data_IF_677360062692
#
_entry.id   IF_677360062692
#
_cell.length_a   1.000
_cell.length_b   1.000
_cell.length_c   1.000
_cell.angle_alpha   90.00
_cell.angle_beta   90.00
_cell.angle_gamma   90.00
#
_symmetry.space_group_name_H-M   'P 1'
#
loop_
_entity.id
_entity.type
_entity.pdbx_description
1 polymer ?
#
# COMPACT_ATOMS: atom_id res chain seq x y z
N UNK A 1 13.21 48.66 2.76
CA UNK A 1 11.95 48.34 3.43
C UNK A 1 11.17 48.82 1.96
N UNK A 2 11.01 47.79 1.10
CA UNK A 2 10.15 47.91 0.03
C UNK A 2 10.22 46.45 -0.85
N UNK A 3 8.72 45.79 -1.63
CA UNK A 3 8.69 44.80 -2.33
C UNK A 3 8.34 43.32 -1.38
N UNK A 4 7.51 43.61 -0.55
CA UNK A 4 6.44 42.34 -0.21
C UNK A 4 5.14 42.65 0.10
N UNK A 5 4.26 43.42 -0.97
CA UNK A 5 2.70 43.30 -1.21
C UNK A 5 2.19 43.21 -2.25
N UNK A 6 2.56 42.34 -3.05
CA UNK A 6 1.73 41.95 -4.51
C UNK A 6 1.74 40.72 -4.80
N UNK A 7 1.56 39.53 -4.33
CA UNK A 7 0.92 37.89 -4.24
C UNK A 7 -0.25 37.70 -3.48
N UNK A 8 -0.69 38.45 -2.96
CA UNK A 8 -2.02 38.32 -1.79
C UNK A 8 -3.94 38.47 -2.42
N UNK A 9 -3.74 38.82 -4.01
CA UNK A 9 -4.82 38.88 -5.03
C UNK A 9 -5.56 38.59 -5.78
N UNK A 10 -4.81 36.81 -6.24
CA UNK A 10 -4.85 36.03 -6.91
C UNK A 10 -5.75 34.31 -6.72
N UNK A 11 -6.08 34.50 -5.29
CA UNK A 11 -6.62 33.63 -4.99
C UNK A 11 -7.97 33.95 -3.86
N UNK A 12 -9.06 34.41 -4.73
CA UNK A 12 -10.12 34.49 -4.01
C UNK A 12 -11.56 34.62 -4.95
N UNK A 13 -11.29 34.04 -5.93
CA UNK A 13 -13.05 33.67 -6.83
C UNK A 13 -13.35 31.94 -7.68
N UNK A 14 -13.34 31.01 -6.70
CA UNK A 14 -14.25 29.72 -6.86
C UNK A 14 -14.63 29.05 -6.21
N UNK A 15 -15.37 30.11 -5.57
CA UNK A 15 -16.33 29.29 -4.51
C UNK A 15 -17.70 29.81 -4.73
N UNK A 16 -18.42 29.02 -5.84
CA UNK A 16 -19.84 28.39 -5.66
C UNK A 16 -20.14 27.76 -7.16
N UNK A 17 -21.38 26.95 -6.81
CA UNK A 17 -21.70 25.74 -8.07
C UNK A 17 -21.43 24.62 -8.13
N UNK A 18 -21.83 23.47 -7.92
CA UNK A 18 -22.01 22.38 -8.80
C UNK A 18 -21.57 21.35 -7.15
N UNK A 19 -22.51 20.81 -6.44
CA UNK A 19 -22.85 19.79 -6.21
C UNK A 19 -22.94 18.36 -7.11
N UNK A 20 -21.87 17.93 -7.73
CA UNK A 20 -21.81 16.44 -8.50
C UNK A 20 -21.18 15.40 -7.50
N UNK A 21 -21.93 14.12 -7.37
CA UNK A 21 -21.81 12.82 -6.87
C UNK A 21 -20.56 12.10 -7.44
N UNK A 22 -19.73 11.67 -6.84
CA UNK A 22 -18.45 11.22 -7.44
C UNK A 22 -18.83 9.92 -7.75
N UNK A 23 -19.61 9.93 -9.22
CA UNK A 23 -19.64 8.60 -9.58
C UNK A 23 -18.08 7.86 -10.37
N UNK A 24 -17.93 7.04 -9.63
CA UNK A 24 -17.55 5.85 -10.07
C UNK A 24 -17.10 5.39 -11.82
N UNK A 25 -15.99 5.78 -12.12
CA UNK A 25 -15.90 5.94 -13.77
C UNK A 25 -15.96 4.34 -14.25
N UNK A 26 -17.37 3.83 -14.98
CA UNK A 26 -16.91 2.65 -15.37
C UNK A 26 -15.47 2.02 -16.16
N UNK A 27 -14.99 1.15 -16.04
CA UNK A 27 -13.99 0.72 -16.54
C UNK A 27 -14.07 0.48 -18.04
N UNK A 28 -13.76 1.23 -19.29
CA UNK A 28 -14.02 0.70 -20.27
C UNK A 28 -13.04 -0.82 -20.59
N UNK A 29 -13.07 -2.22 -21.16
CA UNK A 29 -13.07 -3.58 -21.75
C UNK A 29 -12.19 -2.89 -23.02
N UNK A 30 -10.98 -3.37 -22.66
CA UNK A 30 -10.28 -3.46 -24.16
C UNK A 30 -10.87 -4.36 -25.02
N UNK A 31 -10.37 -4.88 -25.99
CA UNK A 31 -10.67 -5.29 -27.55
C UNK A 31 -10.48 -7.06 -27.14
N UNK A 32 -10.13 -7.42 -25.61
CA UNK A 32 -9.46 -8.78 -25.54
C UNK A 32 -10.91 -8.92 -24.35
N UNK A 33 -11.76 -8.13 -24.25
CA UNK A 33 -12.72 -7.93 -22.94
C UNK A 33 -12.43 -7.99 -21.85
N UNK A 34 -10.77 -7.78 -21.59
CA UNK A 34 -10.45 -7.55 -20.36
C UNK A 34 -10.28 -6.39 -20.28
N UNK A 35 -10.72 -5.35 -18.17
CA UNK A 35 -10.32 -4.16 -18.24
C UNK A 35 -8.89 -4.15 -18.29
N UNK A 36 -8.44 -2.44 -18.28
CA UNK A 36 -7.34 -1.81 -18.23
C UNK A 36 -6.34 -2.40 -17.09
N UNK A 37 -6.52 -2.20 -16.22
CA UNK A 37 -5.98 -2.99 -15.07
C UNK A 37 -5.25 -4.01 -15.06
N UNK A 38 -6.32 -5.09 -15.80
CA UNK A 38 -6.04 -6.89 -15.39
C UNK A 38 -4.50 -7.05 -16.63
N UNK A 39 -4.94 -5.69 -18.03
CA UNK A 39 -3.88 -6.21 -18.59
C UNK A 39 -2.71 -5.79 -18.56
N UNK A 40 -2.79 -4.96 -17.33
CA UNK A 40 -1.11 -4.42 -17.27
C UNK A 40 -0.83 -4.89 -15.92
N UNK A 41 -1.70 -5.54 -15.29
CA UNK A 41 -0.95 -6.87 -14.07
C UNK A 41 -0.28 -8.17 -15.07
N UNK A 42 -1.07 -8.35 -15.74
CA UNK A 42 -0.75 -9.38 -16.50
C UNK A 42 0.99 -9.40 -17.09
N UNK A 43 1.29 -7.93 -17.70
CA UNK A 43 2.53 -7.49 -18.26
C UNK A 43 3.23 -7.95 -17.06
N UNK A 44 3.21 -7.52 -16.03
CA UNK A 44 4.18 -7.46 -14.52
C UNK A 44 4.21 -8.82 -14.82
N UNK A 45 3.29 -9.59 -14.58
CA UNK A 45 3.38 -11.31 -14.36
C UNK A 45 4.53 -11.62 -15.54
N UNK A 46 3.99 -11.71 -16.55
CA UNK A 46 5.01 -11.92 -18.04
C UNK A 46 6.30 -11.60 -17.93
N UNK A 47 6.42 -10.18 -17.11
CA UNK A 47 7.90 -9.49 -17.26
C UNK A 47 8.53 -10.95 -15.63
N UNK A 48 8.04 -10.74 -14.92
CA UNK A 48 8.42 -11.55 -13.65
C UNK A 48 8.11 -13.47 -13.58
N UNK A 49 8.32 -14.14 -14.39
CA UNK A 49 7.80 -15.32 -14.74
C UNK A 49 8.51 -16.61 -13.63
N UNK A 50 9.71 -15.65 -12.47
CA UNK A 50 10.14 -16.53 -11.77
C UNK A 50 9.80 -15.94 -10.05
N UNK A 51 8.49 -15.24 -10.24
CA UNK A 51 7.71 -14.81 -8.97
C UNK A 51 6.54 -15.41 -9.40
N UNK A 52 5.97 -15.89 -8.28
CA UNK A 52 4.65 -16.49 -8.00
C UNK A 52 3.53 -15.47 -8.55
N UNK A 53 2.76 -15.69 -9.39
CA UNK A 53 1.89 -14.85 -9.83
C UNK A 53 0.69 -13.99 -8.38
N UNK A 54 0.29 -15.01 -7.47
CA UNK A 54 0.17 -14.09 -6.34
C UNK A 54 0.15 -13.14 -5.74
N UNK A 55 1.68 -13.03 -5.48
CA UNK A 55 2.34 -11.97 -5.16
C UNK A 55 2.56 -11.01 -5.92
N UNK A 56 2.70 -10.93 -7.32
CA UNK A 56 3.32 -10.14 -8.38
C UNK A 56 1.43 -9.37 -8.16
N UNK A 57 0.43 -9.95 -7.99
CA UNK A 57 -1.39 -9.12 -7.55
C UNK A 57 -1.03 -8.23 -6.44
N UNK A 58 -0.38 -8.83 -5.30
CA UNK A 58 -0.22 -8.49 -3.65
C UNK A 58 0.41 -6.76 -4.13
N UNK A 59 1.37 -7.61 -4.59
CA UNK A 59 2.37 -6.13 -4.56
C UNK A 59 2.34 -4.90 -4.71
N UNK A 60 1.49 -5.00 -6.75
CA UNK A 60 0.69 -4.31 -6.97
C UNK A 60 -0.65 -3.52 -6.40
N UNK A 61 -1.16 -4.44 -5.77
CA UNK A 61 -2.17 -3.96 -5.11
C UNK A 61 -1.92 -3.05 -3.93
N UNK A 62 -0.88 -3.79 -2.96
CA UNK A 62 -0.09 -2.37 -1.69
C UNK A 62 0.47 -1.24 -2.50
N UNK A 63 1.03 -1.36 -4.02
CA UNK A 63 1.39 -0.41 -4.66
C UNK A 63 0.67 0.99 -4.64
N UNK A 64 -0.41 0.74 -5.35
CA UNK A 64 -1.46 1.44 -5.64
C UNK A 64 -2.59 2.02 -4.05
N UNK A 65 -2.55 0.83 -3.45
CA UNK A 65 -3.68 1.36 -2.35
C UNK A 65 -3.08 2.48 -0.86
N UNK A 66 -1.34 1.38 -0.89
CA UNK A 66 -0.62 2.24 0.32
C UNK A 66 0.36 3.03 -0.28
N UNK A 67 0.98 3.31 -1.44
CA UNK A 67 2.13 4.20 -1.45
C UNK A 67 1.92 5.05 -2.78
N UNK A 68 1.05 4.67 -3.38
CA UNK A 68 0.67 5.89 -4.97
C UNK A 68 -0.95 6.64 -4.27
N UNK A 69 -0.79 7.57 -3.98
CA UNK A 69 -1.47 8.07 -2.89
C UNK A 69 -2.77 8.73 -4.09
N UNK A 70 -1.82 9.10 -5.38
CA UNK A 70 -2.56 10.16 -6.48
C UNK A 70 -3.19 9.33 -7.70
N UNK A 71 -2.66 8.12 -7.54
CA UNK A 71 -2.93 7.14 -8.67
C UNK A 71 -2.34 7.30 -9.81
N UNK A 72 -1.06 7.75 -9.87
CA UNK A 72 -0.02 8.33 -11.16
C UNK A 72 0.26 7.03 -11.71
N UNK A 73 0.35 5.06 -10.65
CA UNK A 73 0.96 4.35 -11.33
C UNK A 73 2.84 4.80 -11.27
N UNK A 74 3.01 5.61 -10.68
CA UNK A 74 4.51 5.87 -10.03
C UNK A 74 4.21 6.57 -8.43
N UNK A 75 5.32 6.45 -7.94
CA UNK A 75 5.45 6.85 -6.21
C UNK A 75 6.46 8.36 -6.38
N UNK A 76 5.97 9.17 -5.78
CA UNK A 76 7.07 9.91 -5.08
C UNK A 76 6.98 11.34 -4.00
N UNK A 77 7.42 11.82 -3.90
CA UNK A 77 7.43 12.51 -2.55
C UNK A 77 5.94 13.23 -2.70
N UNK A 78 4.98 13.62 -3.18
CA UNK A 78 3.75 13.91 -3.62
C UNK A 78 3.15 13.35 -2.53
N UNK A 79 2.89 11.94 -2.96
CA UNK A 79 1.77 10.46 -2.32
C UNK A 79 2.30 10.58 -0.66
N UNK A 80 3.66 10.77 -0.53
CA UNK A 80 4.01 10.79 1.01
C UNK A 80 3.88 11.91 1.43
N UNK A 81 3.20 13.35 1.15
CA UNK A 81 2.47 14.63 1.87
C UNK A 81 0.84 14.47 1.44
N UNK A 82 0.76 13.85 0.66
CA UNK A 82 -1.21 13.30 0.67
C UNK A 82 -1.21 12.43 1.94
N UNK A 83 -0.85 11.42 2.30
CA UNK A 83 -0.29 10.60 3.41
C UNK A 83 -0.39 11.39 4.73
N UNK A 84 0.90 12.23 4.73
CA UNK A 84 0.30 13.49 5.59
C UNK A 84 -0.35 14.07 6.19
N UNK A 85 -1.34 14.64 5.27
CA UNK A 85 -2.17 15.92 4.72
C UNK A 85 -3.38 14.97 6.15
N UNK A 86 -4.00 13.91 5.44
CA UNK A 86 -4.47 13.06 5.80
C UNK A 86 -4.28 12.59 7.34
N UNK A 87 -3.21 12.05 8.09
CA UNK A 87 -2.64 12.04 9.25
C UNK A 87 -2.96 13.36 10.13
N UNK A 88 -2.61 14.27 9.51
CA UNK A 88 -2.79 15.46 10.20
C UNK A 88 -4.53 15.89 10.39
N UNK A 89 -5.30 15.56 9.26
CA UNK A 89 -6.96 15.87 9.53
C UNK A 89 -7.23 14.82 10.81
N UNK A 90 -6.77 13.65 10.76
CA UNK A 90 -7.06 12.55 11.40
C UNK A 90 -6.75 13.04 13.34
N UNK A 91 -5.81 12.76 12.98
CA UNK A 91 -4.60 12.91 14.43
C UNK A 91 -4.52 14.71 15.31
N UNK A 92 -4.66 15.65 13.92
CA UNK A 92 -4.13 17.13 14.14
C UNK A 92 -2.57 17.45 13.75
N UNK A 93 -2.74 18.71 13.45
CA UNK A 93 -1.44 19.41 12.96
C UNK A 93 -0.57 19.36 14.07
N UNK A 94 -0.50 19.55 15.43
CA UNK A 94 0.61 19.72 16.67
C UNK A 94 0.53 18.67 17.23
N UNK A 95 0.30 17.26 16.59
CA UNK A 95 0.25 16.00 17.57
C UNK A 95 2.15 15.23 17.05
N UNK A 96 1.90 14.50 18.86
CA UNK A 96 3.14 13.95 18.02
C UNK A 96 3.54 12.54 17.19
N UNK A 97 2.10 12.58 16.78
CA UNK A 97 2.03 11.37 16.03
C UNK A 97 2.25 12.33 14.65
N UNK A 98 1.75 13.28 14.23
CA UNK A 98 2.45 14.36 13.16
C UNK A 98 4.12 14.15 12.75
N UNK A 99 4.29 15.19 13.99
CA UNK A 99 6.13 15.06 14.16
C UNK A 99 6.44 13.32 13.57
N UNK A 100 6.01 12.75 14.61
CA UNK A 100 6.71 11.02 14.25
C UNK A 100 6.59 10.67 12.55
N UNK A 101 5.32 10.84 12.31
CA UNK A 101 4.52 10.50 10.66
C UNK A 101 5.75 11.39 9.84
N UNK A 102 5.97 12.52 10.18
CA UNK A 102 6.59 13.44 9.20
C UNK A 102 8.19 12.70 8.95
N UNK A 103 9.03 12.38 10.12
CA UNK A 103 10.28 12.03 10.34
C UNK A 103 10.56 10.42 9.32
N UNK A 104 9.30 9.69 10.11
CA UNK A 104 9.12 8.13 9.16
C UNK A 104 8.76 8.33 7.85
N UNK A 105 7.99 9.08 7.03
CA UNK A 105 7.89 9.15 6.05
C UNK A 105 9.18 9.88 5.01
N UNK A 106 9.56 10.55 5.83
CA UNK A 106 10.93 11.15 5.05
C UNK A 106 12.38 9.63 4.73
N UNK A 107 12.15 9.33 6.17
CA UNK A 107 13.58 7.83 6.19
C UNK A 107 13.07 7.25 5.13
N UNK A 108 11.48 6.57 5.01
CA UNK A 108 11.16 5.82 4.25
C UNK A 108 11.01 5.73 2.62
N UNK A 109 11.21 7.50 2.59
CA UNK A 109 11.12 7.96 1.00
C UNK A 109 12.42 7.74 0.35
N UNK A 110 13.78 8.14 1.50
CA UNK A 110 14.69 8.29 0.88
C UNK A 110 15.48 7.00 0.99
N UNK A 111 14.99 5.62 2.23
CA UNK A 111 15.14 4.68 1.91
C UNK A 111 14.81 3.48 0.75
N UNK A 112 13.72 4.17 -0.18
CA UNK A 112 12.73 3.35 -1.27
C UNK A 112 13.36 4.38 -2.29
N UNK A 113 14.18 5.24 -2.56
CA UNK A 113 14.84 6.07 -3.76
C UNK A 113 16.22 5.27 -3.51
N UNK A 114 17.52 4.93 -2.72
CA UNK A 114 18.38 4.08 -2.45
C UNK A 114 18.17 2.57 -3.05
N UNK A 115 16.93 2.33 -2.83
CA UNK A 115 16.49 0.83 -3.15
C UNK A 115 15.93 0.56 -4.73
N UNK A 116 15.79 1.73 -4.85
CA UNK A 116 14.91 1.73 -6.31
C UNK A 116 16.41 2.65 -7.71
N UNK A 117 17.28 3.09 -7.20
CA UNK A 117 17.80 3.73 -7.59
C UNK A 117 19.62 2.31 -7.86
N UNK A 118 19.18 1.34 -9.43
CA UNK A 118 20.14 0.00 -8.95
C UNK A 118 20.88 0.17 -9.99
N UNK A 119 20.41 1.27 -11.04
CA UNK A 119 21.53 1.48 -12.27
C UNK A 119 22.37 2.57 -12.22
N UNK A 120 22.04 3.60 -11.51
CA UNK A 120 23.04 4.66 -10.90
C UNK A 120 23.16 5.57 -12.75
N UNK A 121 21.97 5.30 -13.24
CA UNK A 121 22.04 5.75 -14.56
C UNK A 121 21.82 7.10 -15.33
N UNK A 122 20.68 8.16 -13.98
CA UNK A 122 20.05 9.02 -14.33
C UNK A 122 19.91 9.86 -12.76
N UNK A 123 20.53 11.22 -13.20
CA UNK A 123 20.75 12.10 -11.92
C UNK A 123 19.52 12.64 -11.20
N UNK A 124 18.44 12.00 -11.12
CA UNK A 124 17.33 12.04 -10.48
C UNK A 124 16.31 11.21 -10.46
N UNK A 125 16.52 10.36 -9.59
CA UNK A 125 15.31 9.33 -9.58
C UNK A 125 14.13 10.00 -8.59
N UNK A 126 13.45 11.11 -9.10
CA UNK A 126 12.32 11.47 -8.12
C UNK A 126 10.86 10.55 -7.93
N UNK A 127 11.27 9.28 -8.71
CA UNK A 127 10.16 8.67 -8.44
C UNK A 127 10.43 6.84 -8.37
N UNK A 128 9.61 5.89 -7.98
CA UNK A 128 9.70 4.84 -7.83
C UNK A 128 8.85 4.28 -8.65
N UNK A 129 8.97 3.57 -9.74
CA UNK A 129 7.95 2.87 -10.61
C UNK A 129 7.70 1.33 -9.89
N UNK A 130 6.14 1.11 -10.77
CA UNK A 130 5.93 -0.37 -10.02
C UNK A 130 7.22 -1.66 -10.43
N UNK A 131 7.66 -1.83 -11.49
CA UNK A 131 8.54 -2.28 -11.59
C UNK A 131 9.62 -2.71 -10.22
N UNK A 132 10.32 -1.19 -10.35
CA UNK A 132 11.42 -1.17 -9.26
C UNK A 132 10.83 -1.73 -7.82
N UNK A 133 9.50 -1.54 -7.84
CA UNK A 133 8.53 -1.76 -6.65
C UNK A 133 9.21 -3.29 -6.56
N UNK A 134 8.90 -3.99 -7.41
CA UNK A 134 8.81 -5.27 -8.18
C UNK A 134 10.35 -6.17 -7.64
N UNK A 135 11.11 -5.17 -8.34
CA UNK A 135 12.25 -5.84 -8.21
C UNK A 135 12.63 -5.58 -6.59
N UNK A 136 12.69 -4.42 -5.95
CA UNK A 136 12.89 -4.46 -4.55
C UNK A 136 12.26 -5.30 -3.58
N UNK A 137 11.12 -5.98 -3.69
CA UNK A 137 10.07 -6.93 -2.66
C UNK A 137 10.71 -7.93 -3.31
N UNK A 138 10.62 -8.51 -4.57
CA UNK A 138 11.70 -9.81 -4.73
C UNK A 138 13.39 -9.83 -4.45
N UNK A 139 13.87 -8.64 -4.27
CA UNK A 139 15.33 -9.10 -3.28
C UNK A 139 15.32 -9.29 -1.68
N UNK A 140 13.84 -8.25 -1.74
CA UNK A 140 13.51 -8.60 -0.07
C UNK A 140 13.04 -10.10 0.38
N UNK A 141 12.53 -10.75 -0.70
CA UNK A 141 11.97 -11.49 -0.52
C UNK A 141 13.33 -13.00 -0.64
N UNK A 142 14.22 -12.69 -1.44
CA UNK A 142 15.10 -13.63 -1.46
C UNK A 142 16.31 -13.61 -0.02
N UNK A 143 16.18 -12.29 0.44
CA UNK A 143 17.43 -12.18 1.29
C UNK A 143 16.66 -12.15 2.74
N UNK A 144 17.61 -13.50 3.81
CA UNK A 144 17.54 -14.02 5.29
C UNK A 144 16.22 -13.84 5.89
N UNK A 145 15.91 -14.77 7.05
CA UNK A 145 14.75 -15.00 8.09
C UNK A 145 14.27 -13.30 8.86
N UNK A 146 15.08 -12.05 8.33
CA UNK A 146 14.82 -11.21 9.20
C UNK A 146 14.36 -10.21 8.11
N UNK A 147 14.17 -10.05 7.03
CA UNK A 147 13.30 -9.52 6.42
C UNK A 147 14.64 -8.10 6.16
N UNK A 148 14.71 -7.17 5.13
CA UNK A 148 15.66 -5.97 4.52
C UNK A 148 15.55 -4.54 5.33
N UNK A 149 16.21 -4.18 5.97
CA UNK A 149 15.96 -2.94 7.38
C UNK A 149 14.99 -2.07 6.61
N UNK A 150 14.73 -1.89 5.22
CA UNK A 150 13.70 -1.01 4.97
C UNK A 150 12.22 -1.45 5.55
N UNK A 151 12.08 -2.70 5.18
CA UNK A 151 10.75 -3.11 5.62
C UNK A 151 10.23 -3.42 7.25
N UNK A 152 11.12 -3.65 7.31
CA UNK A 152 11.07 -3.45 9.49
C UNK A 152 10.86 -2.23 9.79
N UNK A 153 11.49 -1.15 9.15
CA UNK A 153 11.33 0.07 9.49
C UNK A 153 9.95 0.54 9.00
N UNK A 154 9.65 0.00 7.66
CA UNK A 154 8.36 0.60 7.38
C UNK A 154 7.05 -0.03 8.75
N UNK A 155 7.03 -1.33 8.37
CA UNK A 155 6.34 -2.45 9.37
C UNK A 155 5.90 -1.87 10.71
N UNK A 156 7.14 -1.15 11.29
CA UNK A 156 7.35 -0.61 12.86
C UNK A 156 6.29 0.86 12.09
N UNK A 157 6.68 1.47 11.55
CA UNK A 157 6.50 2.91 11.44
C UNK A 157 5.05 2.83 11.23
N UNK A 158 4.25 1.63 10.36
CA UNK A 158 2.92 1.79 10.15
C UNK A 158 2.12 1.31 11.71
N UNK A 159 3.00 0.41 11.78
CA UNK A 159 2.33 -0.25 13.82
C UNK A 159 2.14 0.79 14.64
N UNK A 160 3.39 1.73 15.05
CA UNK A 160 3.44 3.09 15.87
C UNK A 160 2.24 4.51 15.03
N UNK A 161 2.12 4.11 13.75
CA UNK A 161 1.34 5.08 13.43
C UNK A 161 -0.46 5.15 13.53
N UNK A 162 -1.02 3.71 13.89
CA UNK A 162 -1.63 2.99 13.73
C UNK A 162 -2.30 2.49 15.54
N UNK A 163 -1.56 2.44 16.49
CA UNK A 163 -1.06 2.34 17.63
C UNK A 163 -0.81 3.54 18.47
N UNK A 164 -2.54 4.12 19.07
CA UNK A 164 -1.91 5.93 19.26
C UNK A 164 -2.15 5.57 20.91
N UNK A 165 -2.28 3.95 21.42
CA UNK A 165 -2.70 4.51 23.38
C UNK A 165 -1.49 4.87 23.75
N UNK A 166 -1.10 5.31 24.44
CA UNK A 166 0.09 5.79 25.23
C UNK A 166 0.62 4.62 26.10
N UNK A 167 -0.42 3.30 26.28
CA UNK A 167 -0.22 2.81 27.79
C UNK A 167 -0.41 1.11 27.16
N UNK A 168 -0.82 0.94 25.63
CA UNK A 168 -0.73 -0.29 25.24
C UNK A 168 -0.02 -0.93 24.24
N UNK A 169 1.00 -1.85 24.46
CA UNK A 169 1.81 -2.32 23.08
C UNK A 169 0.56 -2.89 21.87
N UNK A 170 -0.53 -3.05 22.17
CA UNK A 170 -1.02 -3.90 20.98
C UNK A 170 -2.62 -2.89 20.68
N UNK A 171 -2.52 -2.97 19.56
CA UNK A 171 -3.77 -2.27 18.74
C UNK A 171 -5.07 -2.78 18.56
N UNK A 172 -6.20 -1.63 18.75
CA UNK A 172 -7.53 -2.52 18.86
C UNK A 172 -7.93 -2.12 17.59
N UNK A 173 -9.38 -2.23 17.46
CA UNK A 173 -10.25 -2.21 16.27
C UNK A 173 -10.56 -0.66 16.07
N UNK A 174 -10.59 -0.02 16.78
CA UNK A 174 -10.60 2.01 16.94
C UNK A 174 -9.34 2.42 15.96
N UNK A 175 -8.24 2.08 16.81
CA UNK A 175 -6.70 2.63 16.52
C UNK A 175 -6.52 2.18 15.12
N UNK A 176 -7.07 0.59 14.72
CA UNK A 176 -6.33 -0.08 13.71
C UNK A 176 -7.54 0.90 12.18
N UNK A 177 -8.61 1.13 12.86
CA UNK A 177 -9.97 2.27 11.82
C UNK A 177 -9.38 3.23 11.48
N UNK A 178 -8.99 4.27 12.56
CA UNK A 178 -8.27 5.36 12.18
C UNK A 178 -6.84 5.33 11.38
N UNK A 179 -6.18 4.24 11.04
CA UNK A 179 -4.85 3.73 10.57
C UNK A 179 -5.44 3.79 9.17
N UNK A 180 -6.35 3.14 9.14
CA UNK A 180 -7.19 2.72 7.52
C UNK A 180 -7.27 3.64 7.14
N UNK A 181 -7.89 4.45 7.77
CA UNK A 181 -8.72 5.47 7.31
C UNK A 181 -7.60 7.04 6.35
N UNK A 182 -5.99 7.15 6.71
CA UNK A 182 -5.29 7.07 6.01
C UNK A 182 -5.25 7.08 4.90
N UNK A 183 -5.60 5.79 4.50
CA UNK A 183 -5.42 4.97 3.51
C UNK A 183 -6.80 4.72 2.60
N UNK A 184 -7.73 5.02 2.84
CA UNK A 184 -8.92 5.64 1.98
C UNK A 184 -9.86 4.67 2.72
N UNK A 185 -9.85 3.65 3.60
CA UNK A 185 -10.50 2.87 3.76
C UNK A 185 -12.23 3.16 4.54
N UNK A 186 -13.35 2.59 4.50
CA UNK A 186 -14.56 3.22 5.44
C UNK A 186 -13.99 2.32 6.73
N UNK A 187 -14.69 2.94 7.66
CA UNK A 187 -14.89 1.86 9.12
C UNK A 187 -15.71 1.11 8.98
N UNK A 188 -16.38 0.45 8.36
CA UNK A 188 -17.29 -0.83 8.17
C UNK A 188 -16.22 -1.99 7.44
N UNK A 189 -15.38 -1.17 6.43
CA UNK A 189 -14.52 -2.42 5.91
C UNK A 189 -13.26 -2.75 6.86
N UNK A 190 -12.61 -1.35 7.38
CA UNK A 190 -11.53 -1.93 8.40
C UNK A 190 -11.87 -3.07 9.59
N UNK A 191 -13.06 -2.60 9.82
CA UNK A 191 -13.80 -3.88 10.92
C UNK A 191 -13.69 -5.16 10.76
N UNK A 192 -14.28 -5.05 9.17
CA UNK A 192 -14.76 -6.48 8.35
C UNK A 192 -13.53 -7.03 8.60
N UNK A 193 -12.18 -6.31 8.09
CA UNK A 193 -11.04 -6.71 7.70
C UNK A 193 -10.65 -7.23 9.53
N UNK A 194 -10.45 -6.07 10.19
CA UNK A 194 -9.86 -6.10 11.45
C UNK A 194 -10.26 -7.95 12.07
N UNK A 195 -11.75 -8.19 12.09
CA UNK A 195 -12.23 -9.39 12.07
C UNK A 195 -11.94 -10.29 11.66
N UNK A 196 -11.33 -10.51 10.59
CA UNK A 196 -10.76 -11.53 9.76
C UNK A 196 -9.65 -12.26 10.15
N UNK A 197 -8.85 -10.95 10.24
CA UNK A 197 -6.84 -11.25 11.13
C UNK A 197 -7.04 -11.28 12.29
N UNK A 198 -7.58 -10.69 13.37
CA UNK A 198 -7.27 -10.72 14.43
C UNK A 198 -8.48 -11.90 15.29
N UNK A 199 -7.84 -13.18 15.29
CA UNK A 199 -8.07 -14.00 15.56
C UNK A 199 -7.35 -15.09 16.39
N UNK A 200 -7.46 -15.65 17.42
CA UNK A 200 -6.80 -16.60 18.55
C UNK A 200 -6.49 -18.23 17.44
N UNK A 201 -5.26 -18.59 18.24
CA UNK A 201 -5.14 -19.82 17.02
C UNK A 201 -6.63 -21.13 17.81
N UNK A 202 -7.63 -20.72 18.46
CA UNK A 202 -8.92 -21.41 18.47
C UNK A 202 -9.93 -21.16 17.04
N UNK A 203 -9.76 -19.94 16.46
CA UNK A 203 -10.41 -19.34 15.59
C UNK A 203 -11.25 -18.24 16.25
N UNK A 204 -10.98 -17.77 17.61
CA UNK A 204 -12.02 -16.61 17.98
C UNK A 204 -11.50 -15.34 17.87
N UNK A 205 -12.16 -14.60 17.79
CA UNK A 205 -12.22 -12.78 17.42
C UNK A 205 -11.10 -12.84 18.89
N UNK A 206 -10.38 -11.58 18.65
CA UNK A 206 -10.10 -10.78 19.84
C UNK A 206 -9.81 -9.22 19.45
N UNK A 207 -9.63 -8.58 20.52
CA UNK A 207 -9.97 -6.99 20.48
C UNK A 207 -8.99 -6.58 20.41
N UNK A 208 -7.36 -7.05 20.03
CA UNK A 208 -6.67 -6.81 20.18
C UNK A 208 -4.94 -7.77 19.22
N UNK A 209 -4.17 -6.70 18.46
CA UNK A 209 -3.47 -7.50 18.14
C UNK A 209 -1.72 -6.84 18.66
N UNK A 210 -1.14 -7.92 19.04
CA UNK A 210 0.28 -7.43 19.51
C UNK A 210 0.88 -7.28 17.89
N UNK A 211 2.25 -6.45 18.72
CA UNK A 211 3.51 -6.08 17.40
C UNK A 211 3.70 -7.49 17.05
N UNK A 212 4.13 -8.36 18.09
CA UNK A 212 4.61 -9.81 17.11
C UNK A 212 3.73 -10.50 16.08
N UNK A 213 2.09 -10.43 16.62
CA UNK A 213 0.73 -10.68 15.89
C UNK A 213 1.49 -9.54 14.41
N UNK A 214 1.39 -8.39 14.65
CA UNK A 214 1.34 -7.27 13.15
C UNK A 214 2.61 -7.63 12.54
N UNK A 215 3.60 -7.95 13.02
CA UNK A 215 5.15 -8.23 12.01
C UNK A 215 4.84 -9.68 11.29
N UNK A 216 4.30 -10.90 11.66
CA UNK A 216 3.69 -11.95 10.82
C UNK A 216 2.57 -11.89 10.06
N UNK A 217 1.38 -10.97 10.30
CA UNK A 217 0.40 -10.38 9.42
C UNK A 217 1.21 -9.85 8.43
N UNK A 218 1.93 -9.02 8.53
CA UNK A 218 2.58 -7.75 7.58
C UNK A 218 3.64 -8.95 6.61
N UNK A 219 4.59 -9.67 7.64
CA UNK A 219 5.22 -10.30 6.57
C UNK A 219 4.39 -11.54 5.77
N UNK A 220 3.28 -12.49 5.91
CA UNK A 220 2.50 -12.90 5.04
C UNK A 220 1.40 -12.35 4.26
N UNK A 221 1.27 -11.01 4.54
CA UNK A 221 0.92 -9.89 3.57
C UNK A 221 1.64 -9.93 2.15
N UNK A 222 2.81 -9.56 2.65
CA UNK A 222 4.05 -9.38 1.39
C UNK A 222 4.66 -10.65 0.84
N UNK A 223 4.81 -11.12 1.27
CA UNK A 223 6.20 -12.47 1.38
C UNK A 223 5.24 -13.95 0.79
N UNK A 224 4.07 -14.18 1.56
CA UNK A 224 3.58 -15.41 1.88
C UNK A 224 2.91 -15.48 0.35
N UNK A 225 2.70 -16.82 -0.41
CA UNK A 225 1.98 -17.38 -1.63
C UNK A 225 0.64 -17.62 -1.17
N UNK A 226 0.33 -18.43 0.16
CA UNK A 226 -0.62 -18.67 0.72
C UNK A 226 -1.82 -17.73 0.44
N UNK A 227 -2.93 -18.14 -0.23
CA UNK A 227 -3.88 -16.83 -0.16
C UNK A 227 -4.52 -17.24 0.68
N UNK A 228 -4.42 -18.49 1.77
CA UNK A 228 -5.55 -18.43 3.26
C UNK A 228 -4.97 -17.61 4.04
N UNK A 229 -3.63 -17.09 3.97
CA UNK A 229 -3.16 -16.62 5.00
C UNK A 229 -3.59 -15.05 5.49
N UNK A 230 -4.20 -15.27 7.11
CA UNK A 230 -4.86 -14.20 7.61
C UNK A 230 -3.98 -12.94 7.15
N UNK A 231 -2.51 -12.52 7.27
CA UNK A 231 -1.88 -11.19 6.63
C UNK A 231 -2.53 -11.03 5.28
N UNK A 232 -2.89 -11.51 4.37
CA UNK A 232 -3.83 -11.04 3.06
C UNK A 232 -5.31 -10.08 3.70
N UNK A 233 -5.49 -9.97 4.81
CA UNK A 233 -6.77 -8.98 5.14
C UNK A 233 -6.29 -7.79 5.46
N UNK A 234 -4.70 -7.85 6.25
CA UNK A 234 -4.20 -6.61 6.76
C UNK A 234 -4.40 -4.99 6.45
N UNK A 235 -5.12 -4.97 4.93
CA UNK A 235 -4.89 -3.70 4.05
C UNK A 235 -6.46 -3.59 3.30
N UNK A 236 -7.20 -4.40 4.39
CA UNK A 236 -8.47 -4.64 3.50
C UNK A 236 -8.48 -6.26 2.80
N UNK A 237 -9.97 -6.65 2.14
CA UNK A 237 -10.10 -7.74 1.42
C UNK A 237 -8.76 -8.01 -0.06
N UNK A 238 -7.67 -8.33 0.26
CA UNK A 238 -6.87 -8.56 -1.09
C UNK A 238 -7.45 -9.43 -2.04
N UNK A 239 -8.32 -10.57 -1.67
CA UNK A 239 -8.22 -11.79 -1.98
C UNK A 239 -9.36 -12.19 -3.40
N UNK A 240 -10.58 -11.22 -3.15
CA UNK A 240 -11.64 -11.24 -3.91
C UNK A 240 -11.10 -11.04 -5.82
N UNK A 241 -10.30 -10.04 -5.97
CA UNK A 241 -9.79 -9.74 -7.25
C UNK A 241 -8.09 -10.26 -7.41
N UNK A 242 -7.95 -10.82 -6.97
CA UNK A 242 -6.64 -11.56 -7.46
C UNK A 242 -6.96 -12.94 -7.82
N UNK A 243 -7.63 -13.63 -7.17
CA UNK A 243 -7.94 -15.10 -7.49
C UNK A 243 -8.64 -14.88 -8.99
N UNK A 244 -9.20 -13.99 -9.55
CA UNK A 244 -10.40 -14.13 -10.80
C UNK A 244 -8.71 -13.83 -11.39
N UNK A 245 -7.64 -12.94 -11.28
CA UNK A 245 -6.83 -12.36 -12.83
C UNK A 245 -6.09 -13.74 -12.22
N UNK A 246 -4.90 -14.10 -11.55
CA UNK A 246 -4.85 -15.10 -11.67
C UNK A 246 -5.31 -16.56 -11.58
N UNK A 247 -6.45 -17.14 -11.88
CA UNK A 247 -7.34 -18.37 -12.38
C UNK A 247 -6.73 -17.77 -13.78
N UNK A 248 -7.69 -17.03 -14.14
CA UNK A 248 -7.66 -16.39 -15.66
C UNK A 248 -6.01 -16.43 -16.39
N UNK A 249 -5.05 -15.88 -15.64
CA UNK A 249 -3.23 -16.15 -16.43
C UNK A 249 -2.86 -17.36 -16.18
N UNK A 250 -3.34 -18.24 -15.44
CA UNK A 250 -2.90 -19.40 -15.49
C UNK A 250 -2.98 -20.41 -16.28
N UNK A 251 -4.73 -19.73 -16.63
CA UNK A 251 -5.75 -20.86 -17.71
C UNK A 251 -5.07 -20.70 -18.68
N UNK A 252 -4.81 -19.39 -19.14
CA UNK A 252 -4.48 -18.89 -20.48
C UNK A 252 -2.46 -19.31 -20.81
N UNK A 253 -1.96 -19.50 -20.04
CA UNK A 253 -0.45 -19.37 -20.18
C UNK A 253 -0.39 -21.10 -20.85
N UNK A 254 0.49 -21.23 -22.23
CA UNK A 254 0.26 -22.61 -22.79
C UNK A 254 1.19 -23.53 -21.98
N UNK A 255 0.53 -24.54 -21.81
CA UNK A 255 1.17 -26.07 -21.25
C UNK A 255 2.56 -26.12 -21.71
N UNK A 256 3.75 -25.77 -21.91
CA UNK A 256 5.20 -25.99 -22.16
C UNK A 256 4.54 -27.55 -22.29
N UNK A 257 5.06 -28.38 -23.45
CA UNK A 257 4.57 -29.91 -23.27
C UNK A 257 6.41 -30.63 -22.82
N UNK A 258 6.16 -30.77 -21.68
CA UNK A 258 7.20 -31.88 -21.20
C UNK A 258 7.15 -32.74 -22.35
N UNK A 259 8.46 -32.77 -22.93
CA UNK A 259 9.01 -33.67 -24.24
C UNK A 259 9.78 -34.78 -22.97
N UNK A 260 8.96 -35.65 -23.47
CA UNK A 260 9.49 -37.16 -22.77
C UNK A 260 11.14 -37.28 -22.66
#
# INVERSE_FOLDING_TARGET
>A
MSSARRNSQQLQTAEKDGGHGIGRRASQSGPDGFGTHEIHVRQLMNKNPDVDPYLILKWEKIFTLTFDQNASHEIDWSDFYICLRKIREIYGDKSKRMEYARKSLEALWEGLQKLADTKGDAPNHDLVTIEEWITILKKSNAKEKTGPKWFTDYMTFMFKLFNVSEGGWDMNIDEYSDGMAVYGHGLQEAHQAFHKFAIDKDGKQKDYISFEEWKKLFSDLFFSSNEHDLGNYLFGDLNVKCHTIQRNYCASRPQSSETS
#
